data_IF_445867457880
#
_entry.id   IF_445867457880
#
_cell.length_a   1.000
_cell.length_b   1.000
_cell.length_c   1.000
_cell.angle_alpha   90.00
_cell.angle_beta   90.00
_cell.angle_gamma   90.00
#
_symmetry.space_group_name_H-M   'P 1'
#
loop_
_entity.id
_entity.type
_entity.pdbx_description
1 polymer ?
#
# COMPACT_ATOMS: atom_id res chain seq x y z
N UNK A 1 24.58 -18.70 22.94
CA UNK A 1 23.87 -17.18 23.38
C UNK A 1 24.68 -15.49 23.14
N UNK A 2 25.52 -15.74 23.64
CA UNK A 2 26.42 -13.98 22.92
C UNK A 2 27.14 -14.15 21.52
N UNK A 3 27.29 -15.40 20.98
CA UNK A 3 27.86 -15.49 19.68
C UNK A 3 26.83 -15.60 18.81
N UNK A 4 25.18 -16.08 19.04
CA UNK A 4 24.18 -15.92 18.75
C UNK A 4 23.71 -14.30 18.56
N UNK A 5 23.80 -13.95 19.67
CA UNK A 5 23.51 -12.12 19.15
C UNK A 5 24.47 -11.52 18.49
N UNK A 6 25.27 -11.95 18.39
CA UNK A 6 26.90 -11.08 17.40
C UNK A 6 26.06 -11.86 16.25
N UNK A 7 25.85 -12.53 15.85
CA UNK A 7 25.65 -12.98 14.58
C UNK A 7 24.36 -12.30 14.24
N UNK A 8 22.71 -12.35 14.94
CA UNK A 8 21.85 -11.76 14.97
C UNK A 8 22.27 -10.30 14.51
N UNK A 9 23.03 -9.22 15.30
CA UNK A 9 23.22 -7.92 15.23
C UNK A 9 23.81 -7.72 13.31
N UNK A 10 24.70 -8.62 13.86
CA UNK A 10 25.39 -8.17 11.85
C UNK A 10 24.70 -9.09 10.73
N UNK A 11 23.46 -9.91 11.13
CA UNK A 11 22.84 -9.93 10.07
C UNK A 11 21.63 -8.89 9.84
N UNK A 12 21.30 -8.14 11.23
CA UNK A 12 20.29 -6.90 10.88
C UNK A 12 21.11 -5.91 10.31
N UNK A 13 22.35 -5.24 10.34
CA UNK A 13 23.91 -4.61 10.10
C UNK A 13 23.45 -4.61 8.77
N UNK A 14 23.85 -5.67 8.23
CA UNK A 14 23.86 -6.45 6.55
C UNK A 14 22.85 -6.16 6.19
N UNK A 15 21.44 -6.59 6.65
CA UNK A 15 19.89 -6.08 5.35
C UNK A 15 19.93 -4.59 6.13
N UNK A 16 20.32 -3.50 6.55
CA UNK A 16 20.27 -2.28 6.42
C UNK A 16 21.25 -1.71 5.98
N UNK A 17 22.55 -1.96 5.63
CA UNK A 17 23.28 -1.77 4.63
C UNK A 17 23.17 -2.09 3.33
N UNK A 18 22.69 -2.97 2.80
CA UNK A 18 21.87 -3.79 1.68
C UNK A 18 20.57 -2.41 1.19
N UNK A 19 19.84 -2.25 2.15
CA UNK A 19 18.80 -1.40 2.69
C UNK A 19 19.12 -0.44 1.84
N UNK A 20 20.00 0.24 2.60
CA UNK A 20 20.79 1.64 2.26
C UNK A 20 21.63 1.83 0.66
N UNK A 21 22.07 0.85 0.41
CA UNK A 21 22.96 0.82 -0.74
C UNK A 21 22.55 1.28 -1.82
N UNK A 22 21.09 0.37 -1.77
CA UNK A 22 19.90 0.29 -2.72
C UNK A 22 18.99 1.68 -2.66
N UNK A 23 18.79 2.68 -1.48
CA UNK A 23 18.82 4.32 -1.51
C UNK A 23 19.75 4.86 -2.19
N UNK A 24 21.40 4.45 -2.30
CA UNK A 24 22.27 5.17 -2.85
C UNK A 24 21.97 5.25 -4.56
N UNK A 25 21.99 3.84 -4.66
CA UNK A 25 21.76 3.77 -6.13
C UNK A 25 20.54 4.10 -7.13
N UNK A 26 19.80 4.30 -6.16
CA UNK A 26 18.34 5.36 -6.66
C UNK A 26 18.70 6.68 -6.79
N UNK A 27 19.26 7.11 -5.46
CA UNK A 27 20.16 8.97 -5.70
C UNK A 27 20.79 8.78 -6.87
N UNK A 28 21.86 8.14 -7.07
CA UNK A 28 22.62 8.43 -8.18
C UNK A 28 22.20 8.06 -9.49
N UNK A 29 20.82 7.26 -9.94
CA UNK A 29 20.33 7.01 -10.95
C UNK A 29 19.01 7.96 -11.53
N UNK A 30 18.46 8.56 -9.90
CA UNK A 30 17.12 9.36 -9.87
C UNK A 30 17.39 10.58 -8.85
N UNK A 31 17.12 11.66 -9.97
CA UNK A 31 17.10 13.46 -8.91
C UNK A 31 15.79 12.81 -8.25
N UNK A 32 15.41 12.60 -7.10
CA UNK A 32 14.64 12.23 -6.25
C UNK A 32 13.81 14.18 -5.39
N UNK A 33 12.95 14.24 -5.63
CA UNK A 33 12.62 15.88 -5.20
C UNK A 33 12.56 15.65 -3.68
N UNK A 34 13.16 17.00 -2.52
CA UNK A 34 13.32 16.11 -1.81
C UNK A 34 12.01 17.03 -0.51
N UNK A 35 10.67 17.22 -1.45
CA UNK A 35 9.93 17.25 -0.79
C UNK A 35 9.20 16.04 -0.47
N UNK A 36 9.17 16.24 1.18
CA UNK A 36 8.31 14.30 1.58
C UNK A 36 7.36 14.15 1.26
N UNK A 37 6.43 15.19 0.77
CA UNK A 37 5.00 14.63 0.19
C UNK A 37 5.17 14.10 -1.12
N UNK A 38 5.84 14.89 -1.93
CA UNK A 38 5.91 14.18 -3.32
C UNK A 38 6.94 13.03 -3.59
N UNK A 39 7.89 12.90 -2.43
CA UNK A 39 8.31 11.42 -2.30
C UNK A 39 8.08 10.33 -1.97
N UNK A 40 6.67 10.94 -1.32
CA UNK A 40 5.63 9.93 -0.60
C UNK A 40 4.59 9.23 -1.42
N UNK A 41 4.33 10.08 -2.73
CA UNK A 41 3.13 9.95 -3.87
C UNK A 41 4.44 9.05 -4.70
N UNK A 42 5.38 9.30 -4.86
CA UNK A 42 5.97 8.66 -5.86
C UNK A 42 6.27 6.97 -5.20
N UNK A 43 6.88 6.62 -3.71
CA UNK A 43 7.29 5.75 -3.45
C UNK A 43 5.74 4.76 -3.49
N UNK A 44 4.59 5.20 -2.77
CA UNK A 44 3.66 4.68 -3.18
C UNK A 44 2.93 4.76 -4.95
N UNK A 45 3.49 4.93 -5.49
CA UNK A 45 3.21 4.44 -7.10
C UNK A 45 3.92 3.73 -7.71
N UNK A 46 5.07 4.06 -7.30
CA UNK A 46 6.67 2.45 -7.56
C UNK A 46 5.94 1.32 -7.06
N UNK A 47 5.48 1.35 -5.55
CA UNK A 47 4.97 0.20 -4.61
C UNK A 47 3.51 -0.61 -5.59
N UNK A 48 2.59 0.39 -6.03
CA UNK A 48 1.44 0.46 -6.93
C UNK A 48 2.00 -0.62 -7.90
N UNK A 49 3.34 -0.37 -8.75
CA UNK A 49 3.67 -0.76 -10.02
C UNK A 49 4.27 -2.01 -9.94
N UNK A 50 5.21 -2.33 -8.56
CA UNK A 50 5.78 -3.53 -8.38
C UNK A 50 4.70 -4.65 -7.95
N UNK A 51 3.44 -4.21 -7.23
CA UNK A 51 2.54 -4.73 -6.70
C UNK A 51 1.76 -5.84 -7.75
N UNK A 52 1.71 -4.91 -8.81
CA UNK A 52 1.07 -5.07 -10.22
C UNK A 52 1.67 -6.23 -10.94
N UNK A 53 3.03 -5.69 -11.25
CA UNK A 53 3.49 -6.68 -12.21
C UNK A 53 3.73 -7.90 -11.55
N UNK A 54 4.10 -7.64 -9.93
CA UNK A 54 3.97 -9.26 -9.12
C UNK A 54 3.22 -9.99 -9.35
N UNK A 55 1.12 -9.79 -9.53
CA UNK A 55 0.21 -10.27 -9.45
C UNK A 55 0.39 -10.64 -10.77
N UNK A 56 0.58 -9.95 -11.79
CA UNK A 56 0.81 -10.49 -13.33
C UNK A 56 1.49 -11.70 -13.51
N UNK A 57 2.93 -11.84 -13.05
CA UNK A 57 3.52 -13.13 -12.76
C UNK A 57 3.33 -14.56 -12.04
N UNK A 58 2.14 -14.22 -11.01
CA UNK A 58 2.33 -14.97 -9.89
C UNK A 58 0.73 -15.36 -11.06
N UNK A 59 -0.23 -14.76 -11.50
CA UNK A 59 -1.30 -15.06 -12.01
C UNK A 59 -0.57 -15.20 -13.53
N UNK A 60 -0.15 -15.26 -14.27
CA UNK A 60 0.69 -16.03 -15.55
C UNK A 60 1.22 -16.92 -16.00
N UNK A 61 2.22 -16.87 -14.75
CA UNK A 61 3.59 -18.25 -14.76
C UNK A 61 3.71 -18.72 -13.75
N UNK A 62 3.21 -18.35 -12.37
CA UNK A 62 3.62 -19.14 -10.93
C UNK A 62 2.29 -19.94 -10.91
N UNK A 63 0.88 -19.89 -11.26
CA UNK A 63 -0.24 -21.06 -11.15
C UNK A 63 0.05 -21.82 -12.07
N UNK A 64 0.27 -21.65 -13.45
CA UNK A 64 0.38 -22.56 -14.32
C UNK A 64 1.09 -23.62 -13.66
N UNK A 65 1.84 -24.07 -12.56
CA UNK A 65 2.99 -25.17 -12.68
C UNK A 65 2.19 -25.40 -11.09
N UNK A 66 2.05 -27.01 -10.68
CA UNK A 66 2.08 -27.08 -9.60
C UNK A 66 3.11 -27.32 -8.42
N UNK A 67 4.43 -27.96 -9.33
CA UNK A 67 5.77 -28.07 -8.15
C UNK A 67 6.49 -26.84 -8.38
N UNK A 68 7.23 -26.18 -7.45
CA UNK A 68 8.43 -25.90 -7.01
C UNK A 68 9.50 -25.59 -7.98
N UNK A 69 10.01 -26.95 -8.67
CA UNK A 69 11.12 -27.23 -9.40
C UNK A 69 10.79 -26.87 -10.91
N UNK A 70 9.29 -26.97 -11.15
CA UNK A 70 8.26 -26.57 -12.86
C UNK A 70 8.83 -25.29 -12.97
N UNK A 71 8.35 -24.64 -11.66
CA UNK A 71 8.28 -23.19 -11.97
C UNK A 71 9.45 -22.30 -11.95
N UNK A 72 10.93 -22.84 -10.99
CA UNK A 72 12.14 -22.48 -11.35
C UNK A 72 13.04 -23.20 -13.05
N UNK A 73 12.56 -23.71 -13.28
CA UNK A 73 12.52 -24.32 -14.64
C UNK A 73 12.48 -23.43 -15.64
N UNK A 74 10.99 -22.81 -15.22
CA UNK A 74 10.12 -22.05 -16.54
C UNK A 74 10.07 -20.35 -16.04
N UNK A 75 11.39 -20.38 -15.97
CA UNK A 75 11.70 -18.66 -15.63
C UNK A 75 10.94 -18.40 -16.91
N UNK A 76 10.17 -16.88 -17.19
CA UNK A 76 9.91 -16.14 -17.85
C UNK A 76 11.36 -15.16 -18.68
N UNK A 77 11.59 -14.67 -19.36
CA UNK A 77 12.89 -14.25 -20.60
C UNK A 77 13.06 -13.06 -19.79
N UNK A 78 11.65 -12.63 -19.24
CA UNK A 78 11.83 -10.87 -18.74
C UNK A 78 12.26 -10.79 -17.94
N UNK A 79 12.68 -11.94 -17.09
CA UNK A 79 13.26 -11.66 -16.01
C UNK A 79 14.65 -12.39 -15.58
N UNK A 80 15.03 -11.87 -14.19
CA UNK A 80 16.03 -12.03 -13.77
C UNK A 80 16.07 -13.36 -13.15
N UNK A 81 16.43 -14.35 -13.15
CA UNK A 81 16.68 -15.73 -12.64
C UNK A 81 16.71 -15.65 -11.21
N UNK A 82 16.97 -15.19 -10.60
CA UNK A 82 17.37 -14.78 -8.92
C UNK A 82 16.37 -14.16 -8.65
N UNK A 83 15.98 -13.15 -9.34
CA UNK A 83 14.80 -12.76 -8.68
C UNK A 83 13.26 -13.46 -8.50
N UNK A 84 13.30 -14.37 -9.87
CA UNK A 84 12.58 -15.27 -10.12
C UNK A 84 12.73 -16.57 -8.70
N UNK A 85 13.47 -16.81 -8.71
CA UNK A 85 13.60 -17.72 -7.44
C UNK A 85 13.54 -17.36 -6.33
N UNK A 86 13.63 -15.80 -5.70
CA UNK A 86 13.15 -15.35 -4.91
C UNK A 86 11.74 -15.05 -4.65
N UNK A 87 11.05 -14.80 -5.82
CA UNK A 87 9.69 -14.78 -5.86
C UNK A 87 8.36 -16.08 -6.12
N UNK A 88 9.29 -17.22 -6.61
CA UNK A 88 8.73 -18.68 -6.20
C UNK A 88 8.60 -18.72 -4.52
N UNK A 89 9.97 -18.56 -4.01
CA UNK A 89 10.13 -18.27 -2.32
C UNK A 89 9.35 -17.73 -1.55
N UNK A 90 8.88 -16.77 -1.93
CA UNK A 90 8.04 -15.89 -1.16
C UNK A 90 6.91 -16.38 -1.77
N UNK A 91 6.31 -16.55 -2.20
CA UNK A 91 4.68 -17.22 -2.54
C UNK A 91 4.86 -18.60 -2.10
N UNK A 92 5.54 -19.29 -1.93
CA UNK A 92 5.45 -20.96 -1.68
C UNK A 92 5.75 -20.69 0.19
N UNK A 93 5.89 -19.33 0.62
CA UNK A 93 6.12 -19.21 2.27
C UNK A 93 4.66 -19.51 2.75
N UNK A 94 4.41 -20.66 3.59
CA UNK A 94 3.24 -21.00 4.30
C UNK A 94 2.81 -20.18 5.09
N UNK A 95 3.41 -18.74 5.37
CA UNK A 95 2.87 -17.34 6.18
C UNK A 95 2.21 -16.92 5.33
N UNK A 96 2.57 -16.90 4.27
CA UNK A 96 2.38 -15.97 2.75
C UNK A 96 0.82 -16.68 2.30
N UNK A 97 0.88 -17.74 1.92
CA UNK A 97 -0.10 -18.56 1.90
C UNK A 97 -1.02 -18.10 2.68
N UNK A 98 -1.11 -19.03 4.26
CA UNK A 98 -1.79 -18.33 5.44
C UNK A 98 -2.71 -16.87 5.07
N UNK A 99 -2.01 -16.00 4.69
CA UNK A 99 -2.53 -14.86 4.79
C UNK A 99 -3.36 -14.35 3.53
N UNK A 100 -3.13 -15.01 2.59
CA UNK A 100 -4.15 -14.81 0.95
C UNK A 100 -5.08 -15.70 1.18
N UNK A 101 -4.76 -17.12 1.97
CA UNK A 101 -6.13 -17.64 2.12
C UNK A 101 -7.12 -17.09 2.98
N UNK A 102 -6.98 -16.38 4.37
CA UNK A 102 -7.35 -15.48 4.84
C UNK A 102 -7.82 -14.36 4.37
N UNK A 103 -7.44 -13.51 3.36
CA UNK A 103 -8.08 -12.55 2.70
C UNK A 103 -8.77 -12.79 1.82
N UNK A 104 -8.74 -14.39 1.23
CA UNK A 104 -9.94 -14.39 0.06
C UNK A 104 -10.61 -14.65 0.57
N UNK A 105 -10.87 -15.25 2.38
CA UNK A 105 -11.91 -15.89 2.73
C UNK A 105 -12.67 -14.66 3.16
N UNK A 106 -12.56 -13.81 3.63
CA UNK A 106 -12.70 -12.67 4.11
C UNK A 106 -13.29 -11.31 2.82
N UNK A 107 -12.45 -11.61 1.19
CA UNK A 107 -13.12 -11.00 0.22
C UNK A 107 -14.82 -11.87 0.19
N UNK A 108 -14.39 -12.86 0.53
CA UNK A 108 -15.90 -13.85 -0.17
C UNK A 108 -16.97 -13.13 0.92
N UNK A 109 -16.96 -13.47 2.23
CA UNK A 109 -17.96 -12.50 3.53
C UNK A 109 -17.75 -11.51 3.15
N UNK A 110 -17.07 -10.57 2.63
CA UNK A 110 -18.11 -9.03 1.96
C UNK A 110 -18.67 -9.18 1.54
N UNK A 111 -20.45 -8.71 2.64
CA UNK A 111 -21.71 -8.77 1.67
C UNK A 111 -21.77 -7.12 1.22
N UNK A 112 -21.16 -6.23 1.85
CA UNK A 112 -21.30 -4.81 2.24
C UNK A 112 -20.61 -4.31 0.98
N UNK A 113 -20.84 -4.27 -0.35
CA UNK A 113 -20.39 -3.00 -1.65
C UNK A 113 -19.70 -1.81 -1.09
N UNK A 114 -19.02 -1.16 -1.03
CA UNK A 114 -18.53 0.46 -0.54
C UNK A 114 -19.55 1.16 -1.69
N UNK A 115 -20.69 1.96 -0.93
CA UNK A 115 -21.39 2.88 -1.62
C UNK A 115 -20.97 4.06 -1.43
N UNK A 116 -19.39 4.31 -0.46
CA UNK A 116 -18.85 5.52 -0.19
C UNK A 116 -18.54 5.20 -1.96
N UNK A 117 -18.40 6.36 -2.90
CA UNK A 117 -18.00 6.55 -3.92
C UNK A 117 -16.54 6.85 -3.81
N UNK A 118 -16.02 8.33 -5.19
CA UNK A 118 -14.59 8.35 -5.08
C UNK A 118 -14.39 8.79 -3.89
N UNK A 119 -15.00 9.32 -3.23
CA UNK A 119 -14.75 10.19 -1.93
C UNK A 119 -14.49 9.10 -0.55
N UNK A 120 -13.50 9.65 0.28
CA UNK A 120 -13.19 8.92 1.13
C UNK A 120 -14.14 9.19 2.53
N UNK A 121 -14.43 7.86 3.85
CA UNK A 121 -15.20 8.35 4.51
C UNK A 121 -15.07 9.52 5.41
N UNK A 122 -13.68 9.68 5.51
CA UNK A 122 -13.28 11.31 6.33
C UNK A 122 -13.68 12.45 5.34
N UNK A 123 -13.54 12.53 4.08
CA UNK A 123 -13.76 13.15 3.31
C UNK A 123 -15.47 13.64 3.40
N UNK A 124 -16.40 12.74 3.61
CA UNK A 124 -17.73 12.75 3.33
C UNK A 124 -18.16 13.34 4.84
N UNK A 125 -17.23 12.47 5.61
CA UNK A 125 -17.96 13.46 7.14
C UNK A 125 -17.31 14.95 7.75
N UNK A 126 -16.30 15.45 6.69
CA UNK A 126 -15.73 16.60 6.71
C UNK A 126 -16.89 17.54 6.23
N UNK A 127 -17.26 16.98 4.74
CA UNK A 127 -18.50 17.60 4.00
C UNK A 127 -19.29 17.71 4.75
N UNK A 128 -20.12 16.90 5.30
CA UNK A 128 -21.36 16.65 6.43
C UNK A 128 -21.30 17.73 7.66
N UNK A 129 -20.04 17.53 7.93
CA UNK A 129 -19.75 18.56 9.19
C UNK A 129 -19.83 20.10 8.48
N UNK A 130 -19.16 20.43 7.92
CA UNK A 130 -19.09 21.84 6.48
C UNK A 130 -20.53 22.21 6.43
N UNK A 131 -21.57 21.28 5.76
CA UNK A 131 -22.88 21.67 5.33
C UNK A 131 -23.85 22.00 6.59
N UNK A 132 -23.30 21.32 7.98
CA UNK A 132 -23.87 21.97 9.45
C UNK A 132 -23.64 22.96 10.02
N UNK A 133 -22.54 23.35 9.59
CA UNK A 133 -21.88 24.57 9.73
C UNK A 133 -22.69 25.90 9.20
N UNK A 134 -22.91 25.27 7.80
CA UNK A 134 -23.48 26.47 6.81
C UNK A 134 -24.85 26.46 7.12
N UNK A 135 -25.51 25.54 7.59
CA UNK A 135 -26.66 25.18 8.35
C UNK A 135 -27.43 26.10 8.92
N UNK A 136 -26.39 25.89 10.52
CA UNK A 136 -26.40 27.14 11.84
C UNK A 136 -25.98 28.47 11.08
N UNK A 137 -25.28 28.39 10.60
CA UNK A 137 -24.88 30.16 10.25
C UNK A 137 -26.26 31.19 9.35
N UNK A 138 -26.84 30.30 8.83
CA UNK A 138 -28.02 30.46 8.01
C UNK A 138 -28.99 30.62 9.27
N UNK A 139 -29.39 29.67 9.91
CA UNK A 139 -30.35 29.90 11.14
C UNK A 139 -29.97 31.53 11.68
N UNK A 140 -28.65 31.13 12.01
CA UNK A 140 -28.20 32.41 12.74
C UNK A 140 -28.92 33.47 11.92
N UNK A 141 -28.58 33.65 10.97
CA UNK A 141 -28.59 34.83 10.27
C UNK A 141 -30.57 35.13 9.65
N UNK A 142 -31.17 34.11 9.43
CA UNK A 142 -32.70 33.75 9.37
C UNK A 142 -33.20 34.66 11.16
N UNK A 143 -32.76 34.07 11.73
CA UNK A 143 -33.14 34.45 13.23
C UNK A 143 -32.29 36.01 13.48
N UNK A 144 -31.45 36.53 12.79
CA UNK A 144 -31.42 38.25 12.71
C UNK A 144 -32.00 38.81 12.16
N UNK A 145 -32.45 38.19 10.80
CA UNK A 145 -33.31 39.09 9.56
C UNK A 145 -34.65 39.36 10.16
N UNK A 146 -35.29 37.64 10.65
CA UNK A 146 -36.67 37.55 11.46
C UNK A 146 -37.12 38.42 12.66
N UNK A 147 -35.97 38.60 13.12
CA UNK A 147 -35.66 39.07 14.69
C UNK A 147 -35.47 40.62 15.33
N UNK A 148 -34.33 40.67 14.31
CA UNK A 148 -33.39 42.03 14.42
C UNK A 148 -34.10 43.63 13.70
N UNK A 149 -35.45 43.72 14.16
CA UNK A 149 -35.99 45.15 13.88
C UNK A 149 -36.40 45.18 15.35
N UNK A 150 -35.42 45.38 16.63
CA UNK A 150 -35.83 45.96 17.54
C UNK A 150 -34.44 46.63 17.85
N UNK A 151 -34.18 47.87 17.56
CA UNK A 151 -33.25 48.61 17.90
C UNK A 151 -33.54 50.41 17.33
N UNK A 152 -34.40 50.67 18.35
CA UNK A 152 -34.71 52.57 17.80
C UNK A 152 -34.81 52.45 19.83
#
# INVERSE_FOLDING_TARGET
QLEEQRALIAAVDEALAAKLANVELLAEKFTLPKDLHVLGVIVRQLRSHFNSWRYDLHRFHYKKYKTDEQRRAHCPADIDPDHWNWLIDYWSNPQFKRISEANKANRSKQTMVARVGTKSIARNLIEMVQSLWREEELEDNDFVSKYGRYRS
#
